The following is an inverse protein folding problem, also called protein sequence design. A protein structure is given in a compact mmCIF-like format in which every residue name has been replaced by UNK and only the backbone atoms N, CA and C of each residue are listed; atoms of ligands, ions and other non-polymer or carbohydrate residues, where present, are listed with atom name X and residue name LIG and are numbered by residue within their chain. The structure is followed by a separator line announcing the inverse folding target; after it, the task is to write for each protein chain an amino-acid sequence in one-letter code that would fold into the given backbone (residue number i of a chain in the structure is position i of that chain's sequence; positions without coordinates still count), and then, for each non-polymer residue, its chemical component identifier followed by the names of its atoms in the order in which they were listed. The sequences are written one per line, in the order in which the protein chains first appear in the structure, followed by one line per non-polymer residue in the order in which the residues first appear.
data_IF_362433148408
#
_entry.id   IF_362433148408
#
_cell.length_a   1.000
_cell.length_b   1.000
_cell.length_c   1.000
_cell.angle_alpha   90.00
_cell.angle_beta   90.00
_cell.angle_gamma   90.00
#
_symmetry.space_group_name_H-M   'P 1'
#
loop_
_entity.id
_entity.type
_entity.pdbx_description
1 polymer ?
#
# COMPACT_ATOMS: atom_id res chain seq x y z
N UNK A 1 -1.60 24.20 -12.08
CA UNK A 1 -2.62 23.41 -12.77
C UNK A 1 -2.21 21.95 -11.85
N UNK A 2 -3.73 21.48 -11.99
CA UNK A 2 -4.11 20.31 -11.10
C UNK A 2 -3.66 18.94 -12.51
N UNK A 3 -3.18 18.14 -12.53
CA UNK A 3 -2.52 17.10 -13.69
C UNK A 3 -4.21 16.33 -13.33
N UNK A 4 -4.71 16.36 -14.64
CA UNK A 4 -6.39 15.68 -14.53
C UNK A 4 -5.90 14.23 -14.40
N UNK A 5 -4.95 13.68 -14.16
CA UNK A 5 -5.05 12.24 -14.18
C UNK A 5 -4.26 11.45 -13.20
N UNK A 6 -4.16 12.24 -12.02
CA UNK A 6 -3.06 11.81 -11.08
C UNK A 6 -4.30 10.07 -9.99
N UNK A 7 -3.66 9.61 -10.46
CA UNK A 7 -4.41 8.08 -9.75
C UNK A 7 -3.88 8.08 -8.32
N UNK A 8 -4.95 7.29 -7.29
CA UNK A 8 -4.77 7.11 -5.89
C UNK A 8 -3.45 6.17 -6.12
N UNK A 9 -2.20 5.57 -6.39
CA UNK A 9 -1.33 4.99 -6.34
C UNK A 9 -0.30 6.25 -6.37
N UNK A 10 -0.43 6.94 -8.05
CA UNK A 10 0.47 7.75 -7.93
C UNK A 10 0.85 9.00 -6.61
N UNK A 11 -0.65 9.58 -6.31
CA UNK A 11 -0.69 10.54 -5.07
C UNK A 11 -0.04 10.13 -4.33
N UNK A 12 -0.07 8.68 -3.73
CA UNK A 12 0.22 7.82 -2.30
C UNK A 12 1.80 7.59 -2.75
N UNK A 13 2.43 7.11 -3.59
CA UNK A 13 3.88 7.13 -4.11
C UNK A 13 4.44 8.49 -3.80
N UNK A 14 3.89 9.75 -4.28
CA UNK A 14 4.53 11.15 -3.96
C UNK A 14 4.32 11.48 -2.35
N UNK A 15 3.25 11.29 -1.83
CA UNK A 15 3.18 11.75 -0.38
C UNK A 15 3.91 10.46 0.81
N UNK A 16 4.02 8.90 -0.24
CA UNK A 16 4.72 8.23 0.88
C UNK A 16 6.77 8.74 0.68
N UNK A 17 6.88 9.00 -0.40
CA UNK A 17 8.57 9.48 -0.79
C UNK A 17 7.85 11.38 0.02
N UNK A 18 7.79 12.12 -0.22
CA UNK A 18 7.17 13.19 0.86
C UNK A 18 7.60 12.94 2.38
N UNK A 19 7.23 11.68 2.94
CA UNK A 19 7.39 11.16 4.39
C UNK A 19 8.42 10.91 4.38
N UNK A 20 9.17 10.25 3.67
CA UNK A 20 10.40 9.23 3.68
C UNK A 20 11.30 10.88 4.31
N UNK A 21 12.03 10.44 5.47
CA UNK A 21 13.07 11.44 5.67
C UNK A 21 14.52 11.01 5.06
N UNK A 22 14.25 10.06 4.38
CA UNK A 22 15.83 9.66 3.74
C UNK A 22 16.04 10.24 2.47
N UNK A 23 17.49 10.81 2.18
CA UNK A 23 17.44 10.93 0.79
C UNK A 23 17.18 10.30 -0.12
N UNK A 24 16.73 9.12 -0.28
CA UNK A 24 16.52 8.05 -1.56
C UNK A 24 14.75 8.08 -1.42
N UNK A 25 14.32 7.79 -2.84
CA UNK A 25 13.17 7.53 -2.53
C UNK A 25 13.05 6.04 -2.23
N UNK A 26 12.07 5.77 -2.12
CA UNK A 26 11.42 4.49 -1.07
C UNK A 26 11.11 3.61 -3.01
N UNK A 27 11.72 2.18 -2.48
CA UNK A 27 11.81 1.25 -3.74
C UNK A 27 10.85 0.69 -3.61
N UNK A 28 9.52 0.94 -4.68
CA UNK A 28 8.02 0.75 -4.34
C UNK A 28 7.77 -0.08 -5.67
N UNK A 29 7.45 -0.89 -5.57
CA UNK A 29 6.80 -2.27 -6.74
C UNK A 29 5.33 -1.56 -6.80
N UNK A 30 4.89 -1.40 -7.98
CA UNK A 30 3.29 -1.54 -8.70
C UNK A 30 3.30 -2.57 -9.57
N UNK A 31 1.98 -3.43 -9.14
CA UNK A 31 1.75 -4.16 -10.46
C UNK A 31 1.35 -3.45 -11.39
N UNK A 32 0.91 -4.14 -12.61
CA UNK A 32 0.66 -3.98 -14.01
C UNK A 32 -1.09 -3.16 -14.09
N UNK A 33 -1.85 -3.94 -13.26
CA UNK A 33 -3.03 -2.96 -12.81
C UNK A 33 -3.23 -1.54 -11.81
N UNK A 34 -1.94 -1.40 -11.07
CA UNK A 34 -1.27 -0.15 -10.73
C UNK A 34 -3.11 -0.50 -9.12
N UNK A 35 -2.62 -1.79 -8.95
CA UNK A 35 -4.19 -2.00 -7.85
C UNK A 35 -3.56 -2.43 -6.79
N UNK A 36 -1.79 -2.86 -6.32
CA UNK A 36 -0.87 -3.13 -5.81
C UNK A 36 0.33 -2.51 -5.77
N UNK A 37 0.79 -1.79 -4.79
CA UNK A 37 1.88 -1.37 -4.49
C UNK A 37 2.65 -1.76 -2.88
N UNK A 38 3.91 -2.59 -2.92
CA UNK A 38 4.46 -2.78 -1.56
C UNK A 38 5.82 -2.30 -2.28
N UNK A 39 6.39 -2.31 -0.55
CA UNK A 39 8.22 -2.03 -0.31
C UNK A 39 8.83 -3.22 -1.13
N UNK A 40 9.73 -2.97 -2.53
CA UNK A 40 10.07 -4.25 -2.53
C UNK A 40 11.59 -4.11 -2.28
N UNK A 41 12.54 -3.08 -1.40
CA UNK A 41 13.30 -3.29 -0.44
C UNK A 41 12.49 -4.51 1.03
N UNK A 42 13.33 -5.52 0.85
CA UNK A 42 12.91 -6.44 1.37
C UNK A 42 13.64 -6.29 3.13
N UNK A 43 12.62 -5.46 3.67
CA UNK A 43 13.16 -5.82 5.18
C UNK A 43 12.74 -7.12 5.47
N UNK A 44 13.59 -7.49 6.91
CA UNK A 44 13.20 -9.37 6.78
C UNK A 44 12.21 -9.71 7.33
N UNK A 45 11.09 -10.01 7.17
CA UNK A 45 10.35 -10.72 7.80
C UNK A 45 8.72 -9.89 7.96
N UNK A 46 8.97 -7.87 7.57
CA UNK A 46 7.69 -7.49 7.42
C UNK A 46 7.55 -6.94 6.09
N UNK A 47 7.05 -7.19 5.39
CA UNK A 47 6.48 -6.42 3.95
C UNK A 47 5.30 -5.68 3.80
N UNK A 48 5.19 -4.81 4.26
CA UNK A 48 3.91 -4.60 4.16
C UNK A 48 3.56 -3.81 2.36
N UNK A 49 2.23 -3.71 2.16
CA UNK A 49 2.04 -3.25 0.59
C UNK A 49 0.09 -2.90 0.79
N UNK A 50 0.33 -2.24 0.28
CA UNK A 50 -0.82 -1.15 0.32
C UNK A 50 -1.53 -1.75 -1.08
N UNK A 51 -2.72 -3.01 -1.21
CA UNK A 51 -3.90 -3.43 -2.22
C UNK A 51 -5.06 -2.16 -2.28
N UNK A 52 -5.48 -1.69 -3.22
CA UNK A 52 -6.59 -1.26 -3.63
C UNK A 52 -7.30 -2.16 -4.09
N UNK A 53 -8.62 -2.64 -3.27
CA UNK A 53 -9.59 -2.97 -3.71
C UNK A 53 -10.51 -2.87 -4.58
N UNK A 54 -10.90 -2.92 -5.85
CA UNK A 54 -12.09 -2.32 -6.40
C UNK A 54 -13.64 -2.44 -5.39
N UNK A 55 -14.04 -1.44 -5.11
CA UNK A 55 -15.34 -0.89 -5.11
C UNK A 55 -16.57 -0.56 -5.95
N UNK A 56 -17.65 -0.27 -5.65
CA UNK A 56 -18.88 0.08 -6.11
C UNK A 56 -18.47 1.35 -6.88
N UNK A 57 -19.54 1.83 -7.78
CA UNK A 57 -18.92 2.94 -8.52
C UNK A 57 -18.68 4.52 -7.63
N UNK A 58 -17.47 4.92 -7.41
CA UNK A 58 -16.98 5.95 -7.03
C UNK A 58 -16.13 5.79 -5.33
N UNK A 59 -16.29 4.09 -5.25
CA UNK A 59 -15.83 3.92 -4.24
C UNK A 59 -14.72 2.92 -4.34
N UNK A 60 -13.49 3.05 -3.30
CA UNK A 60 -12.51 2.07 -3.29
C UNK A 60 -12.50 2.06 -1.96
N UNK A 61 -11.79 0.65 -1.62
CA UNK A 61 -11.28 0.41 -0.54
C UNK A 61 -9.65 0.26 -0.52
N UNK A 62 -8.99 0.84 0.18
CA UNK A 62 -7.27 0.16 0.46
C UNK A 62 -7.32 -0.04 1.58
N UNK A 63 -6.66 -1.61 1.39
CA UNK A 63 -6.52 -2.21 2.40
C UNK A 63 -4.62 -2.44 2.44
N UNK A 64 -4.28 -2.13 3.73
CA UNK A 64 -2.95 -2.66 4.01
C UNK A 64 -2.72 -3.75 4.56
N UNK A 65 -1.69 -4.64 3.81
CA UNK A 65 -1.38 -6.00 3.70
C UNK A 65 -0.09 -6.41 4.32
N UNK A 66 0.19 -7.34 5.18
CA UNK A 66 1.79 -7.46 5.46
C UNK A 66 1.49 -9.16 4.98
N UNK A 67 3.09 -9.79 4.92
CA UNK A 67 3.20 -10.65 4.35
C UNK A 67 4.36 -11.49 5.68
N UNK A 68 3.83 -12.54 6.19
CA UNK A 68 4.24 -13.46 7.54
C UNK A 68 4.86 -14.81 6.61
N UNK A 69 5.90 -14.94 7.13
CA UNK A 69 6.49 -16.55 7.04
C UNK A 69 5.93 -17.08 8.50
N UNK A 70 4.98 -18.18 7.88
CA UNK A 70 4.09 -18.66 9.33
C UNK A 70 5.58 -20.13 9.12
N UNK A 71 5.97 -20.81 9.84
CA UNK A 71 7.12 -21.99 9.97
C UNK A 71 5.66 -23.16 11.18
N UNK A 72 5.40 -24.06 10.12
CA UNK A 72 5.01 -25.31 11.11
C UNK A 72 6.36 -25.67 11.68
N UNK A 73 5.57 -26.64 12.85
CA UNK A 73 6.44 -27.86 13.82
C UNK A 73 7.20 -28.39 12.64
N UNK A 74 7.18 -28.80 11.72
CA UNK A 74 7.94 -29.69 10.85
C UNK A 74 9.21 -28.91 10.28
N UNK A 75 9.42 -27.53 10.11
CA UNK A 75 9.98 -26.44 9.39
C UNK A 75 9.73 -26.60 8.45
N UNK A 76 8.56 -26.31 7.59
CA UNK A 76 8.00 -25.86 6.52
C UNK A 76 7.31 -24.63 6.79
N UNK A 77 8.19 -23.79 5.93
CA UNK A 77 7.77 -21.49 5.54
C UNK A 77 6.70 -22.00 4.54
N UNK A 78 5.42 -21.50 4.89
CA UNK A 78 4.14 -21.08 4.05
C UNK A 78 4.17 -19.29 4.74
N UNK A 79 4.28 -18.49 3.34
CA UNK A 79 3.60 -17.56 3.35
C UNK A 79 2.55 -17.38 3.28
N UNK A 80 1.94 -16.71 4.05
CA UNK A 80 0.58 -15.77 4.26
C UNK A 80 0.28 -14.37 4.25
N UNK A 81 -0.63 -14.17 3.60
CA UNK A 81 -1.19 -12.41 3.68
C UNK A 81 -2.03 -12.22 4.54
N UNK A 82 -1.90 -11.16 5.46
CA UNK A 82 -2.71 -10.79 6.23
C UNK A 82 -3.40 -9.18 5.90
N UNK A 83 -4.24 -9.19 6.26
CA UNK A 83 -4.79 -7.88 6.37
C UNK A 83 -4.95 -6.93 7.80
N UNK A 84 -3.92 -5.99 7.43
CA UNK A 84 -3.22 -5.22 8.97
C UNK A 84 -4.67 -4.15 9.20
N UNK A 85 -4.97 -3.28 8.07
CA UNK A 85 -6.08 -2.72 8.26
C UNK A 85 -7.20 -2.37 6.87
N UNK A 86 -8.31 -1.91 6.70
CA UNK A 86 -8.85 -1.58 5.59
C UNK A 86 -10.00 -0.33 5.70
N UNK A 87 -9.33 0.54 4.60
CA UNK A 87 -10.06 1.70 4.75
C UNK A 87 -10.61 2.09 3.70
N UNK A 88 -11.87 2.12 3.52
CA UNK A 88 -12.80 2.82 2.31
C UNK A 88 -12.33 4.54 2.00
N UNK A 89 -11.97 4.44 1.12
CA UNK A 89 -11.50 5.82 0.06
C UNK A 89 -12.45 5.81 -1.05
N UNK A 90 -12.54 7.55 -1.12
CA UNK A 90 -13.39 7.58 -2.64
C UNK A 90 -12.32 8.34 -3.66
N UNK A 91 -12.25 7.72 -4.88
CA UNK A 91 -11.63 7.40 -6.12
C UNK A 91 -11.90 8.82 -6.83
N UNK A 92 -12.72 9.49 -6.59
CA UNK A 92 -13.29 10.38 -7.09
C UNK A 92 -12.10 12.28 -6.72
N UNK A 93 -11.74 11.90 -5.07
CA UNK A 93 -10.37 12.06 -4.41
C UNK A 93 -9.24 11.77 -4.33
N UNK A 94 -8.35 11.42 -5.17
CA UNK A 94 -7.83 10.65 -5.37
C UNK A 94 -6.41 10.84 -4.30
N UNK A 95 -6.35 12.47 -4.19
CA UNK A 95 -5.32 13.00 -3.27
C UNK A 95 -5.91 12.62 -1.53
N UNK A 96 -6.69 13.06 -1.12
CA UNK A 96 -7.45 12.73 -0.12
C UNK A 96 -7.82 10.87 0.36
N UNK A 97 -7.64 10.08 -0.89
CA UNK A 97 -7.80 8.86 -0.58
C UNK A 97 -6.26 8.29 -0.24
N UNK A 98 -5.47 8.99 -1.14
CA UNK A 98 -4.18 8.81 -0.84
C UNK A 98 -3.66 9.00 0.58
N UNK A 99 -3.92 10.21 0.93
CA UNK A 99 -3.37 10.61 2.23
C UNK A 99 -4.03 9.59 3.66
N UNK A 100 -5.15 9.15 3.01
CA UNK A 100 -6.19 8.24 4.43
C UNK A 100 -4.93 6.94 4.06
N UNK A 101 -4.76 6.24 2.84
CA UNK A 101 -3.80 5.52 2.55
C UNK A 101 -2.72 5.35 3.24
N UNK A 102 -2.11 6.55 3.34
CA UNK A 102 -0.50 6.78 4.09
C UNK A 102 -0.34 6.85 5.51
N UNK A 103 -1.66 7.38 6.16
CA UNK A 103 -2.35 7.30 7.33
C UNK A 103 -2.14 5.84 8.23
N UNK A 104 -3.06 4.74 7.44
CA UNK A 104 -3.28 3.96 7.51
C UNK A 104 -1.83 2.92 7.16
N UNK A 105 -0.77 2.67 6.03
CA UNK A 105 0.25 2.16 6.02
C UNK A 105 1.25 2.88 7.04
N UNK A 106 1.54 3.77 7.87
CA UNK A 106 2.33 4.20 8.55
C UNK A 106 2.13 3.76 10.44
N UNK A 107 1.17 3.42 10.56
CA UNK A 107 0.55 3.05 11.83
C UNK A 107 0.69 1.23 11.83
N UNK A 108 0.62 0.74 10.81
CA UNK A 108 1.15 -0.67 10.38
C UNK A 108 2.63 -0.77 10.33
N UNK A 109 3.67 0.17 10.33
CA UNK A 109 5.01 0.65 10.00
C UNK A 109 5.70 0.28 11.52
#
# INVERSE_FOLDING_TARGET
MADPYITIPDAFIALANEANDHPDELDLGVSDDRLRLWLSNSYPGFSPYLQMCKGSAGNAVVEVRSQANNRDSEGNSTRVTLTDTSVPVDRTDPCSAARLALGCWLSTL
#
